data_IF_047454601464
#
_entry.id   IF_047454601464
#
_cell.length_a   1.000
_cell.length_b   1.000
_cell.length_c   1.000
_cell.angle_alpha   90.00
_cell.angle_beta   90.00
_cell.angle_gamma   90.00
#
_symmetry.space_group_name_H-M   'P 1'
#
loop_
_entity.id
_entity.type
_entity.pdbx_description
1 polymer ?
#
# COMPACT_ATOMS: atom_id res chain seq x y z
N UNK A 1 -24.70 49.02 -26.96
CA UNK A 1 -23.81 48.58 -26.19
C UNK A 1 -24.41 47.28 -25.48
N UNK A 2 -23.82 45.75 -26.21
CA UNK A 2 -24.13 44.52 -25.47
C UNK A 2 -23.16 43.97 -25.00
N UNK A 3 -23.06 44.04 -23.38
CA UNK A 3 -22.30 43.41 -22.59
C UNK A 3 -22.34 42.10 -22.61
N UNK A 4 -21.56 41.25 -23.08
CA UNK A 4 -21.81 39.75 -22.62
C UNK A 4 -20.98 38.94 -21.69
N UNK A 5 -21.94 39.16 -20.63
CA UNK A 5 -21.66 38.05 -19.50
C UNK A 5 -20.88 36.86 -19.67
N UNK A 6 -19.62 36.95 -19.24
CA UNK A 6 -18.74 35.22 -19.21
C UNK A 6 -19.40 34.84 -17.70
N UNK A 7 -20.27 33.68 -17.97
CA UNK A 7 -20.28 32.83 -17.09
C UNK A 7 -18.90 31.77 -16.79
N UNK A 8 -18.00 32.25 -16.05
CA UNK A 8 -16.56 31.49 -15.19
C UNK A 8 -17.20 30.27 -14.54
N UNK A 9 -17.33 29.36 -15.16
CA UNK A 9 -17.43 27.90 -14.41
C UNK A 9 -16.66 27.68 -13.39
N UNK A 10 -16.52 27.56 -12.13
CA UNK A 10 -15.58 27.49 -11.35
C UNK A 10 -15.28 25.76 -11.17
N UNK A 11 -14.53 25.14 -12.16
CA UNK A 11 -14.27 23.80 -11.96
C UNK A 11 -13.78 23.33 -10.70
N UNK A 12 -14.72 23.16 -9.81
CA UNK A 12 -14.23 22.77 -8.04
C UNK A 12 -13.33 21.08 -8.43
N UNK A 13 -12.49 20.55 -8.73
CA UNK A 13 -11.65 19.54 -8.42
C UNK A 13 -12.39 18.64 -7.51
N UNK A 14 -12.67 17.29 -7.78
CA UNK A 14 -13.43 16.65 -6.81
C UNK A 14 -12.16 16.08 -6.07
N UNK A 15 -12.03 15.98 -4.58
CA UNK A 15 -11.37 15.51 -3.73
C UNK A 15 -10.78 14.24 -4.61
N UNK A 16 -9.54 13.86 -4.51
CA UNK A 16 -8.82 12.71 -5.38
C UNK A 16 -8.77 11.80 -4.00
N UNK A 17 -10.20 11.12 -3.74
CA UNK A 17 -10.42 9.64 -3.22
C UNK A 17 -9.50 8.63 -3.61
N UNK A 18 -8.86 8.17 -2.46
CA UNK A 18 -8.11 7.29 -2.85
C UNK A 18 -8.61 5.86 -3.24
N UNK A 19 -8.52 5.49 -4.51
CA UNK A 19 -9.39 4.44 -4.96
C UNK A 19 -9.04 2.91 -4.17
N UNK A 20 -9.72 2.19 -3.55
CA UNK A 20 -9.62 1.17 -2.99
C UNK A 20 -10.11 0.27 -3.80
N UNK A 21 -9.35 -0.86 -3.46
CA UNK A 21 -8.96 -2.31 -3.80
C UNK A 21 -8.40 -2.00 -5.77
N UNK A 22 -8.53 -0.76 -6.07
CA UNK A 22 -7.26 -0.38 -7.13
C UNK A 22 -5.35 -0.30 -7.31
N UNK A 23 -4.79 -1.17 -7.62
CA UNK A 23 -3.08 -1.33 -7.43
C UNK A 23 -2.64 -0.24 -8.20
N UNK A 24 -1.61 0.30 -7.80
CA UNK A 24 -0.57 1.20 -8.92
C UNK A 24 0.79 1.13 -8.55
N UNK A 25 1.46 1.63 -9.29
CA UNK A 25 2.91 1.40 -8.98
C UNK A 25 3.41 2.21 -8.13
N UNK A 26 4.02 1.88 -7.31
CA UNK A 26 4.85 2.56 -6.10
C UNK A 26 6.43 1.66 -6.36
N UNK A 27 7.06 2.33 -5.23
CA UNK A 27 8.75 1.52 -4.75
C UNK A 27 8.27 0.67 -3.64
N UNK A 28 8.64 -0.54 -3.58
CA UNK A 28 8.21 -1.06 -2.51
C UNK A 28 9.43 -1.96 -1.51
N UNK A 29 9.51 -2.08 -0.28
CA UNK A 29 10.31 -3.23 0.46
C UNK A 29 9.67 -4.48 0.57
N UNK A 30 9.84 -5.03 0.55
CA UNK A 30 9.68 -6.45 1.47
C UNK A 30 10.91 -7.07 2.16
N UNK A 31 10.96 -7.20 3.39
CA UNK A 31 11.96 -7.91 4.19
C UNK A 31 11.86 -8.81 5.29
N UNK A 32 12.10 -9.87 5.20
CA UNK A 32 11.52 -11.28 6.16
C UNK A 32 12.66 -11.83 6.94
N UNK A 33 12.87 -11.72 8.13
CA UNK A 33 13.89 -11.71 8.60
C UNK A 33 15.77 -11.44 7.86
N UNK A 34 16.60 -12.04 7.11
CA UNK A 34 17.93 -11.45 6.56
C UNK A 34 17.55 -11.68 5.23
N UNK A 35 16.02 -11.43 4.74
CA UNK A 35 15.85 -11.65 3.18
C UNK A 35 15.44 -10.76 2.41
N UNK A 36 15.38 -9.86 1.42
CA UNK A 36 15.05 -9.59 0.98
C UNK A 36 13.96 -9.75 -0.53
N UNK A 37 13.02 -9.39 -0.16
CA UNK A 37 11.93 -10.39 -0.96
C UNK A 37 11.39 -9.81 -2.19
N UNK A 38 11.16 -8.66 -1.60
CA UNK A 38 11.11 -7.27 -2.50
C UNK A 38 11.51 -6.33 -2.77
N UNK A 39 12.00 -5.48 -3.50
CA UNK A 39 12.84 -4.33 -3.38
C UNK A 39 13.06 -3.48 -4.78
N UNK A 40 12.27 -1.99 -4.97
CA UNK A 40 11.91 -1.35 -5.81
C UNK A 40 10.66 -1.19 -6.49
N UNK A 41 10.96 -1.49 -7.80
CA UNK A 41 8.79 -1.31 -8.60
C UNK A 41 8.17 -2.51 -7.48
N UNK A 42 7.02 -1.73 -7.24
CA UNK A 42 5.93 -2.77 -7.22
C UNK A 42 4.57 -2.26 -7.25
N UNK A 43 3.60 -2.83 -7.34
CA UNK A 43 2.32 -2.76 -7.36
C UNK A 43 1.98 -2.61 -5.98
N UNK A 44 1.22 -1.22 -5.40
CA UNK A 44 0.76 -1.09 -3.74
C UNK A 44 -0.88 -0.86 -4.33
N UNK A 45 -1.80 -1.57 -3.08
CA UNK A 45 -3.05 -1.71 -3.47
C UNK A 45 -3.42 -1.42 -1.84
N UNK A 46 -4.21 -0.23 -1.93
CA UNK A 46 -5.22 0.31 -0.91
C UNK A 46 -5.99 -0.51 -0.70
N UNK A 47 -6.27 -1.64 0.07
CA UNK A 47 -7.24 -2.48 0.49
C UNK A 47 -8.57 -2.05 1.33
N UNK A 48 -8.29 -1.07 2.11
CA UNK A 48 -9.36 -0.47 3.48
C UNK A 48 -8.89 1.35 3.34
N UNK A 49 -10.32 2.41 3.29
CA UNK A 49 -10.17 3.50 4.52
C UNK A 49 -9.39 3.64 5.27
N UNK A 50 -9.29 2.75 6.19
CA UNK A 50 -8.39 2.82 7.96
C UNK A 50 -6.49 2.73 7.07
N UNK A 51 -6.10 2.72 5.89
CA UNK A 51 -5.03 2.24 5.78
C UNK A 51 -4.39 1.61 5.30
N UNK A 52 -5.00 0.12 5.72
CA UNK A 52 -4.59 -0.98 5.09
C UNK A 52 -4.14 -0.73 3.62
N UNK A 53 -3.57 -1.66 3.05
CA UNK A 53 -2.51 -2.12 1.98
C UNK A 53 -1.80 -3.40 1.57
N UNK A 54 -1.85 -3.37 0.53
CA UNK A 54 -1.00 -4.74 0.09
C UNK A 54 0.08 -4.31 -0.82
N UNK A 55 1.15 -4.85 -1.08
CA UNK A 55 2.27 -4.39 -1.66
C UNK A 55 2.78 -5.73 -2.34
N UNK A 56 2.99 -5.96 -3.91
CA UNK A 56 3.21 -7.32 -4.31
C UNK A 56 3.95 -6.83 -5.35
N UNK A 57 5.10 -8.03 -5.61
CA UNK A 57 6.02 -7.96 -6.77
C UNK A 57 5.33 -7.97 -8.25
N UNK A 58 6.66 -7.23 -9.23
CA UNK A 58 5.74 -7.31 -10.32
C UNK A 58 5.38 -8.36 -11.12
N UNK A 59 6.30 -9.63 -10.65
CA UNK A 59 6.34 -10.89 -11.17
C UNK A 59 5.28 -11.77 -10.37
N UNK A 60 4.81 -11.08 -9.06
CA UNK A 60 3.35 -11.63 -8.86
C UNK A 60 4.11 -13.10 -7.76
N UNK A 61 5.62 -13.18 -7.63
CA UNK A 61 5.91 -13.81 -6.81
C UNK A 61 5.91 -13.79 -5.23
N UNK A 62 5.85 -12.66 -5.05
CA UNK A 62 5.95 -12.44 -3.54
C UNK A 62 5.05 -11.24 -3.37
N UNK A 63 3.97 -11.38 -2.09
CA UNK A 63 2.96 -9.92 -1.94
C UNK A 63 3.07 -9.99 0.01
N UNK A 64 2.96 -8.44 0.40
CA UNK A 64 2.70 -9.09 1.75
C UNK A 64 1.18 -7.62 2.07
N UNK A 65 0.73 -7.79 3.05
CA UNK A 65 -0.70 -7.05 3.47
C UNK A 65 0.15 -6.63 4.75
N UNK A 66 -0.43 -5.04 4.94
CA UNK A 66 -0.23 -4.71 6.60
C UNK A 66 -1.89 -4.49 6.19
N UNK A 67 -2.45 -4.83 7.28
CA UNK A 67 -3.68 -4.90 8.66
C UNK A 67 -3.98 -3.80 9.34
N UNK A 68 -4.99 -2.38 9.17
CA UNK A 68 -4.44 -1.40 10.23
C UNK A 68 -5.30 -2.03 11.33
N UNK A 69 -5.01 -1.96 12.77
CA UNK A 69 -5.24 -2.38 13.73
C UNK A 69 -5.68 -0.73 14.72
N UNK A 70 -5.03 0.10 14.83
CA UNK A 70 -5.05 1.68 15.14
C UNK A 70 -4.41 2.15 14.76
N UNK A 71 -4.07 3.69 14.45
CA UNK A 71 -3.45 4.45 14.10
C UNK A 71 -1.90 3.84 14.80
N UNK A 72 -0.82 3.61 13.40
CA UNK A 72 0.32 3.56 14.31
C UNK A 72 0.65 2.51 14.48
N UNK A 73 -0.25 1.20 14.60
CA UNK A 73 0.30 -0.04 14.15
C UNK A 73 -0.91 -0.94 13.77
N UNK A 74 -0.81 -2.18 13.19
CA UNK A 74 -1.07 -3.07 12.18
C UNK A 74 -0.66 -4.66 12.51
N UNK A 75 -1.25 -5.16 11.47
CA UNK A 75 -0.77 -6.90 11.59
C UNK A 75 -0.47 -7.16 10.31
N UNK A 76 0.61 -7.46 10.02
CA UNK A 76 1.54 -7.92 8.48
C UNK A 76 0.90 -9.57 8.43
N UNK A 77 0.68 -9.47 7.12
CA UNK A 77 0.86 -11.51 6.11
C UNK A 77 1.09 -10.96 4.76
N UNK A 78 1.86 -12.33 4.61
CA UNK A 78 2.57 -12.65 3.20
C UNK A 78 2.26 -13.94 2.85
N UNK A 79 2.49 -14.46 1.74
CA UNK A 79 2.51 -15.40 1.14
C UNK A 79 3.73 -16.80 1.14
N UNK A 80 4.86 -16.09 1.96
CA UNK A 80 5.62 -17.32 2.12
C UNK A 80 6.79 -17.99 1.28
N UNK A 81 5.76 -18.74 0.57
CA UNK A 81 5.96 -19.71 -0.41
C UNK A 81 5.22 -18.74 -1.90
N UNK A 82 6.83 -18.95 -2.75
CA UNK A 82 6.64 -18.29 -3.97
C UNK A 82 5.41 -18.95 -4.60
N UNK A 83 4.73 -17.06 -5.21
CA UNK A 83 3.27 -17.62 -6.21
C UNK A 83 2.28 -17.83 -5.23
N UNK A 84 2.21 -18.53 -4.32
CA UNK A 84 0.82 -18.78 -3.20
C UNK A 84 0.27 -17.65 -3.61
N UNK A 85 -1.04 -17.94 -3.86
CA UNK A 85 -2.58 -17.18 -4.01
C UNK A 85 -2.97 -16.50 -2.74
N UNK A 86 -2.74 -17.12 -1.58
CA UNK A 86 -2.99 -16.23 -0.29
C UNK A 86 -1.67 -15.79 0.71
N UNK A 87 -2.28 -14.35 1.11
CA UNK A 87 -1.69 -14.04 2.65
C UNK A 87 -2.07 -14.80 3.52
N UNK A 88 -1.26 -16.08 3.69
CA UNK A 88 -1.67 -16.82 5.11
C UNK A 88 -0.55 -17.09 6.03
N UNK A 89 0.55 -16.61 5.90
CA UNK A 89 1.88 -16.66 6.83
C UNK A 89 1.59 -15.19 7.61
N UNK A 90 1.79 -15.23 9.01
CA UNK A 90 1.57 -14.17 9.79
C UNK A 90 3.35 -13.64 9.86
N UNK A 91 3.37 -12.21 9.57
CA UNK A 91 4.23 -11.25 9.97
C UNK A 91 4.34 -10.93 10.94
N UNK A 92 3.30 -10.51 11.88
CA UNK A 92 2.84 -9.97 13.32
C UNK A 92 3.04 -9.21 13.44
N UNK A 93 2.62 -8.53 14.45
CA UNK A 93 2.15 -6.89 15.13
C UNK A 93 3.25 -5.94 14.33
N UNK A 94 3.19 -4.76 13.69
CA UNK A 94 4.41 -4.26 12.93
C UNK A 94 4.13 -2.45 13.63
N UNK A 95 4.89 -1.82 13.61
CA UNK A 95 4.16 -0.72 13.99
C UNK A 95 4.73 0.16 12.62
N UNK A 96 4.41 1.94 12.42
CA UNK A 96 4.42 2.69 11.37
C UNK A 96 6.00 3.19 12.02
N UNK A 97 6.67 2.85 10.58
CA UNK A 97 8.30 3.82 10.92
C UNK A 97 8.30 4.75 9.94
N UNK A 98 8.19 5.56 9.60
CA UNK A 98 8.27 6.79 8.34
C UNK A 98 7.11 5.73 7.09
N UNK A 99 7.73 5.55 6.07
CA UNK A 99 7.00 4.92 5.15
C UNK A 99 6.64 3.45 5.13
N UNK A 100 7.50 2.50 6.40
CA UNK A 100 7.41 1.72 6.84
C UNK A 100 6.25 1.02 7.91
N UNK A 101 6.49 -0.10 7.81
CA UNK A 101 5.32 -1.29 8.60
C UNK A 101 6.22 -2.29 9.31
N UNK A 102 7.22 -1.99 10.78
CA UNK A 102 8.48 -2.67 11.00
C UNK A 102 8.45 -3.17 12.08
N UNK A 103 9.17 -4.57 12.12
CA UNK A 103 9.29 -4.92 13.63
C UNK A 103 10.80 -5.63 13.74
N UNK A 104 10.99 -6.67 14.54
CA UNK A 104 12.39 -6.83 15.09
C UNK A 104 13.26 -7.86 13.36
N UNK A 105 11.99 -8.69 12.65
CA UNK A 105 12.39 -9.09 11.62
C UNK A 105 11.99 -9.09 10.47
N UNK A 106 10.60 -8.06 10.25
CA UNK A 106 10.24 -7.40 9.23
C UNK A 106 10.09 -6.19 8.98
N UNK A 107 10.25 -5.66 8.11
CA UNK A 107 9.93 -4.51 6.86
C UNK A 107 9.22 -4.55 5.93
N UNK A 108 7.91 -3.82 5.62
CA UNK A 108 7.27 -3.73 4.44
C UNK A 108 6.92 -2.03 4.20
N UNK A 109 7.77 -1.83 2.98
CA UNK A 109 7.66 -0.26 2.95
C UNK A 109 6.88 0.20 1.71
N UNK A 110 6.25 1.30 1.69
CA UNK A 110 5.69 1.69 -0.13
C UNK A 110 5.74 3.29 0.40
N UNK A 111 6.56 3.90 -0.69
CA UNK A 111 6.89 5.15 -1.10
C UNK A 111 5.97 5.73 -2.02
#
# INVERSE_FOLDING_TARGET
MKALAALTCLLLAPPALAEIGVARPADCLLVVGNEKLIGGRCAFTPLDADGSFQIASPDGRYFAQVLMDRPGQGTGWWNETPFAGHAHSPLGALRRDDACWVNQRVSVCAW
#
